data_IF_365412238655
#
_entry.id   IF_365412238655
#
_cell.length_a   1.000
_cell.length_b   1.000
_cell.length_c   1.000
_cell.angle_alpha   90.00
_cell.angle_beta   90.00
_cell.angle_gamma   90.00
#
_symmetry.space_group_name_H-M   'P 1'
#
loop_
_entity.id
_entity.type
_entity.pdbx_description
1 polymer ?
#
# COMPACT_ATOMS: atom_id res chain seq x y z
N UNK A 1 12.07 -65.53 13.15
CA UNK A 1 11.05 -65.14 13.52
C UNK A 1 11.38 -63.82 14.80
N UNK A 2 11.47 -62.75 13.60
CA UNK A 2 9.56 -61.55 14.21
C UNK A 2 9.89 -60.79 15.81
N UNK A 3 9.96 -59.70 15.25
CA UNK A 3 10.11 -58.30 14.53
C UNK A 3 10.37 -57.38 15.16
N UNK A 4 11.16 -56.33 14.02
CA UNK A 4 10.59 -55.01 14.43
C UNK A 4 9.71 -53.92 14.94
N UNK A 5 9.22 -53.20 15.24
CA UNK A 5 8.45 -51.80 14.94
C UNK A 5 9.07 -50.83 15.81
N UNK A 6 9.79 -49.52 15.36
CA UNK A 6 8.70 -48.21 15.16
C UNK A 6 8.53 -48.04 16.80
N UNK A 7 8.82 -46.73 17.41
CA UNK A 7 8.26 -46.12 18.81
C UNK A 7 8.61 -44.39 18.21
N UNK A 8 7.74 -43.89 17.02
CA UNK A 8 7.52 -42.72 17.17
C UNK A 8 8.76 -41.29 17.33
N UNK A 9 9.25 -41.08 16.40
CA UNK A 9 9.72 -39.43 15.97
C UNK A 9 8.89 -38.68 16.67
N UNK A 10 8.47 -37.83 17.65
CA UNK A 10 7.22 -36.75 17.90
C UNK A 10 8.30 -35.75 17.13
N UNK A 11 7.71 -35.43 15.66
CA UNK A 11 7.60 -34.14 15.15
C UNK A 11 6.48 -33.75 15.63
N UNK A 12 7.24 -32.62 16.91
CA UNK A 12 6.46 -31.63 17.23
C UNK A 12 6.28 -30.33 15.92
N UNK A 13 5.21 -30.02 15.53
CA UNK A 13 5.39 -29.03 14.39
C UNK A 13 5.73 -27.68 15.52
N UNK A 14 6.86 -27.30 15.34
CA UNK A 14 7.32 -26.00 15.58
C UNK A 14 5.90 -25.46 14.78
N UNK A 15 5.08 -24.67 15.54
CA UNK A 15 4.15 -23.44 14.76
C UNK A 15 4.95 -22.57 14.08
N UNK A 16 4.83 -22.32 13.20
CA UNK A 16 5.99 -21.55 12.41
C UNK A 16 5.22 -20.15 12.98
N UNK A 17 5.94 -19.45 13.45
CA UNK A 17 5.71 -17.92 13.99
C UNK A 17 5.73 -17.48 13.03
N UNK A 18 4.67 -16.50 12.69
CA UNK A 18 4.37 -15.38 11.49
C UNK A 18 5.42 -14.50 11.75
N UNK A 19 6.85 -14.31 10.84
CA UNK A 19 7.46 -13.45 10.77
C UNK A 19 7.25 -12.20 10.04
N UNK A 20 7.43 -11.33 11.16
CA UNK A 20 7.24 -9.86 10.46
C UNK A 20 8.30 -9.33 9.69
N UNK A 21 8.15 -9.64 8.37
CA UNK A 21 9.26 -9.34 7.21
C UNK A 21 9.57 -7.79 6.79
N UNK A 22 8.92 -6.96 6.91
CA UNK A 22 8.16 -5.19 6.76
C UNK A 22 7.70 -4.32 7.99
N UNK A 23 8.48 -3.76 8.27
CA UNK A 23 7.85 -2.61 9.13
C UNK A 23 8.30 -1.64 8.95
N UNK A 24 7.19 -0.48 8.95
CA UNK A 24 7.62 1.24 8.66
C UNK A 24 6.71 1.51 9.75
N UNK A 25 7.19 2.63 10.29
CA UNK A 25 6.54 3.86 10.90
C UNK A 25 6.37 4.96 10.29
N UNK A 26 5.18 5.82 10.13
CA UNK A 26 4.97 7.03 10.13
C UNK A 26 5.57 8.13 10.62
N UNK A 27 6.39 9.28 10.10
CA UNK A 27 7.06 9.95 10.69
C UNK A 27 6.05 11.29 11.24
N UNK A 28 6.23 12.25 11.72
CA UNK A 28 5.59 12.87 12.08
C UNK A 28 5.20 13.95 11.87
N UNK A 29 4.97 13.96 10.46
CA UNK A 29 4.34 14.92 9.48
C UNK A 29 3.64 13.49 8.27
N UNK A 30 3.49 12.12 9.06
CA UNK A 30 2.66 10.80 7.99
C UNK A 30 1.44 10.80 9.76
N UNK A 31 0.76 11.49 9.66
CA UNK A 31 -0.36 10.91 10.37
C UNK A 31 -0.99 9.80 9.95
N UNK A 32 -2.09 8.92 10.57
CA UNK A 32 -1.98 8.23 10.27
C UNK A 32 -1.56 7.43 8.98
N UNK A 33 -0.31 7.21 8.69
CA UNK A 33 0.38 6.17 8.72
C UNK A 33 0.22 4.52 8.41
N UNK A 34 -0.70 3.95 7.29
CA UNK A 34 -0.90 2.41 7.65
C UNK A 34 -2.25 2.69 8.07
N UNK A 35 -3.17 4.04 7.84
CA UNK A 35 -4.91 3.89 7.50
C UNK A 35 -5.83 3.09 6.45
N UNK A 36 -4.99 2.89 5.47
CA UNK A 36 -5.10 2.44 4.16
C UNK A 36 -4.16 1.78 3.38
N UNK A 37 -4.13 1.38 3.06
CA UNK A 37 -3.67 0.18 2.09
C UNK A 37 -3.75 -0.02 1.05
N UNK A 38 -3.38 -0.06 -0.42
CA UNK A 38 -3.58 -0.38 -1.56
C UNK A 38 -2.48 -1.45 -2.13
N UNK A 39 -2.93 -3.08 -2.61
CA UNK A 39 -2.43 -3.72 -3.38
C UNK A 39 -2.43 -3.75 -4.41
N UNK A 40 -1.19 -3.37 -4.76
CA UNK A 40 -0.61 -2.88 -6.31
C UNK A 40 -0.26 -3.91 -7.51
N UNK A 41 0.20 -5.37 -6.82
CA UNK A 41 0.53 -6.35 -7.91
C UNK A 41 2.22 -5.79 -7.96
N UNK A 42 2.61 -6.34 -9.01
CA UNK A 42 3.87 -6.92 -9.24
C UNK A 42 3.42 -5.34 -10.22
N UNK A 43 4.40 -4.16 -10.14
CA UNK A 43 4.52 -2.73 -10.60
C UNK A 43 5.56 -2.49 -11.53
N UNK A 44 6.89 -3.22 -11.22
CA UNK A 44 7.91 -3.13 -12.11
C UNK A 44 8.74 -5.01 -12.60
N UNK A 45 7.65 -5.35 -12.51
CA UNK A 45 7.83 -6.87 -13.31
C UNK A 45 8.98 -7.80 -12.34
N UNK A 46 9.69 -8.01 -10.99
CA UNK A 46 10.47 -7.93 -10.35
C UNK A 46 10.04 -9.18 -9.62
N UNK A 47 8.83 -9.74 -9.64
CA UNK A 47 8.05 -10.78 -9.44
C UNK A 47 7.43 -11.11 -7.78
N UNK A 48 7.35 -9.42 -7.46
CA UNK A 48 7.34 -9.05 -6.23
C UNK A 48 6.27 -8.72 -6.52
N UNK A 49 4.71 -8.53 -5.08
CA UNK A 49 3.75 -7.72 -5.28
C UNK A 49 4.35 -6.14 -4.45
N UNK A 50 4.19 -5.11 -4.90
CA UNK A 50 4.06 -4.03 -4.45
C UNK A 50 2.69 -3.55 -3.78
N UNK A 51 3.21 -2.12 -3.26
CA UNK A 51 1.63 -1.63 -2.53
C UNK A 51 1.98 -0.27 -2.38
N UNK A 52 0.71 0.55 -1.79
CA UNK A 52 1.17 1.87 -1.27
C UNK A 52 0.21 2.12 0.16
N UNK A 53 0.71 2.97 0.74
CA UNK A 53 0.33 3.21 2.08
C UNK A 53 -0.15 4.48 2.07
N UNK A 54 -1.14 4.80 2.99
CA UNK A 54 -1.39 6.01 2.96
C UNK A 54 -0.93 6.73 4.18
N UNK A 55 -0.69 8.04 4.24
CA UNK A 55 -0.05 8.55 5.45
C UNK A 55 -0.71 10.29 4.78
N UNK A 56 -1.30 10.71 6.27
CA UNK A 56 -2.16 12.13 6.26
C UNK A 56 -3.29 12.33 7.33
N UNK A 57 -3.68 13.77 7.39
CA UNK A 57 -4.98 14.23 8.10
C UNK A 57 -4.32 14.68 9.60
N UNK A 58 -3.32 15.42 9.68
CA UNK A 58 -3.09 15.87 10.78
C UNK A 58 -3.93 16.83 11.23
N UNK A 59 -4.70 17.10 12.08
CA UNK A 59 -5.64 17.82 12.00
C UNK A 59 -4.64 19.48 12.78
N UNK A 60 -3.96 19.64 12.77
CA UNK A 60 -2.60 20.70 13.44
C UNK A 60 -1.58 20.86 12.57
N UNK A 61 -2.05 20.59 11.44
CA UNK A 61 -1.04 21.63 10.31
C UNK A 61 -1.92 22.43 9.17
N UNK A 62 -1.78 23.40 8.51
CA UNK A 62 -2.17 24.20 8.37
C UNK A 62 -2.60 23.38 6.63
N UNK A 63 -4.19 23.44 6.59
CA UNK A 63 -4.99 22.41 4.95
C UNK A 63 -4.08 22.24 3.99
N UNK A 64 -4.21 20.96 3.65
CA UNK A 64 -4.68 19.97 2.29
C UNK A 64 -2.79 19.83 1.61
N UNK A 65 -1.84 19.94 2.50
CA UNK A 65 -0.32 19.74 1.33
C UNK A 65 0.40 18.77 1.98
N UNK A 66 -0.34 17.62 3.14
CA UNK A 66 0.54 16.28 3.98
C UNK A 66 -0.41 14.89 3.34
N UNK A 67 -1.57 15.16 2.45
CA UNK A 67 -1.92 13.91 2.36
C UNK A 67 -0.73 13.20 1.12
N UNK A 68 -0.81 11.54 1.86
CA UNK A 68 0.17 11.36 0.52
C UNK A 68 0.08 9.95 0.29
N UNK A 69 0.09 9.12 -0.45
CA UNK A 69 0.33 7.94 -1.06
C UNK A 69 1.63 7.49 -1.13
N UNK A 70 2.25 6.82 -0.54
CA UNK A 70 3.71 6.28 -0.90
C UNK A 70 3.68 4.76 -0.91
N UNK A 71 4.61 5.01 -1.96
CA UNK A 71 4.27 3.85 -2.83
C UNK A 71 5.54 2.86 -2.78
N UNK A 72 5.30 1.21 -2.35
CA UNK A 72 6.69 0.25 -1.70
C UNK A 72 7.04 -0.57 -2.84
N UNK A 73 8.18 -0.73 -3.60
CA UNK A 73 8.69 -2.21 -4.42
C UNK A 73 8.87 -3.33 -2.90
N UNK A 74 8.08 -4.13 -3.29
CA UNK A 74 8.06 -5.42 -2.97
C UNK A 74 9.96 -6.12 -2.95
N UNK A 75 9.81 -7.41 -2.51
CA UNK A 75 11.04 -7.57 -3.00
C UNK A 75 11.40 -8.98 -1.68
N UNK A 76 12.67 -9.41 -1.16
CA UNK A 76 12.87 -9.98 -0.18
C UNK A 76 14.64 -9.14 0.10
N UNK A 77 14.43 -8.32 0.98
CA UNK A 77 14.09 -7.84 1.73
C UNK A 77 12.86 -6.66 0.89
N UNK A 78 11.48 -6.45 1.39
CA UNK A 78 10.83 -5.68 1.08
C UNK A 78 11.37 -4.02 0.89
N UNK A 79 11.23 -3.36 0.15
CA UNK A 79 11.78 -1.88 0.14
C UNK A 79 11.37 -0.96 1.53
N UNK A 80 12.03 -0.53 2.05
CA UNK A 80 12.01 0.33 3.36
C UNK A 80 11.45 2.18 2.73
N UNK A 81 12.02 2.49 1.60
CA UNK A 81 11.62 3.45 0.72
C UNK A 81 11.03 3.50 -0.11
N UNK A 82 10.00 4.48 -0.24
CA UNK A 82 8.96 5.02 -1.50
C UNK A 82 9.78 5.09 -2.32
N UNK A 83 9.36 4.25 -3.16
CA UNK A 83 9.55 4.69 -5.18
C UNK A 83 9.05 6.09 -5.42
N UNK A 84 7.89 5.99 -5.03
CA UNK A 84 6.68 7.26 -5.53
C UNK A 84 6.35 8.07 -3.83
N UNK A 85 6.00 9.09 -4.09
CA UNK A 85 5.13 9.73 -2.92
C UNK A 85 4.36 10.77 -4.04
N UNK A 86 2.94 9.96 -3.87
CA UNK A 86 2.04 11.47 -4.79
C UNK A 86 1.42 12.13 -3.86
N UNK A 87 0.86 12.87 -4.19
CA UNK A 87 -0.12 14.00 -3.68
C UNK A 87 -1.54 14.49 -4.37
N UNK A 88 -2.21 14.40 -3.62
CA UNK A 88 -3.38 15.04 -4.33
C UNK A 88 -3.39 16.49 -4.83
N UNK A 89 -4.24 17.01 -5.54
CA UNK A 89 -4.00 18.14 -6.55
C UNK A 89 -4.25 19.29 -4.89
N UNK A 90 -3.81 20.15 -5.13
CA UNK A 90 -3.16 21.68 -4.48
C UNK A 90 -4.92 22.14 -3.56
N UNK A 91 -5.53 22.06 -2.74
CA UNK A 91 -6.56 22.70 -2.45
C UNK A 91 -8.01 21.37 -2.17
N UNK A 92 -7.57 20.31 -2.60
CA UNK A 92 -8.05 19.26 -2.51
C UNK A 92 -8.24 19.07 -0.89
N UNK A 93 -9.66 18.84 -0.82
CA UNK A 93 -9.47 18.31 0.70
C UNK A 93 -9.29 16.97 0.56
N UNK A 94 -8.69 16.39 1.72
CA UNK A 94 -8.25 14.74 1.25
C UNK A 94 -9.39 13.82 1.74
N UNK A 95 -9.66 12.72 0.64
CA UNK A 95 -10.25 12.02 0.54
C UNK A 95 -9.55 11.24 2.07
N UNK A 96 -11.14 11.26 2.99
CA UNK A 96 -10.83 10.30 4.17
C UNK A 96 -10.91 9.00 3.13
N UNK A 97 -9.98 8.27 3.56
CA UNK A 97 -9.57 7.27 3.89
C UNK A 97 -10.67 5.83 2.72
N UNK A 98 -11.44 6.67 1.88
CA UNK A 98 -12.35 5.90 1.60
C UNK A 98 -12.84 6.34 0.03
N UNK A 99 -12.22 7.05 -0.47
CA UNK A 99 -12.25 7.03 -2.16
C UNK A 99 -11.11 7.40 -2.63
N UNK A 100 -10.20 5.62 -2.08
CA UNK A 100 -8.97 5.16 -2.79
C UNK A 100 -9.41 3.79 -3.32
N UNK A 101 -8.97 3.84 -3.97
CA UNK A 101 -9.18 1.77 -4.72
C UNK A 101 -8.20 1.57 -5.63
N UNK A 102 -7.71 0.15 -5.69
CA UNK A 102 -7.20 -0.50 -6.78
C UNK A 102 -8.47 -0.68 -8.00
N UNK A 103 -8.70 -0.53 -9.12
CA UNK A 103 -9.43 -1.27 -9.75
C UNK A 103 -8.91 -2.24 -10.81
N UNK A 104 -7.63 -2.65 -10.86
CA UNK A 104 -7.24 -3.94 -12.03
C UNK A 104 -6.21 -3.11 -12.70
N UNK A 105 -6.17 -3.79 -13.95
CA UNK A 105 -5.33 -3.30 -14.95
C UNK A 105 -6.45 -2.57 -16.17
N UNK A 106 -6.67 -1.14 -16.11
CA UNK A 106 -7.73 -0.77 -16.57
C UNK A 106 -7.41 -0.36 -18.21
N UNK A 107 -6.30 -0.16 -18.06
CA UNK A 107 -5.65 0.78 -19.54
C UNK A 107 -5.47 -0.69 -20.63
N UNK A 108 -5.38 -1.73 -20.11
CA UNK A 108 -4.24 -3.36 -20.73
C UNK A 108 -2.76 -3.25 -20.70
N UNK A 109 -2.35 -2.61 -19.71
CA UNK A 109 -0.62 -1.88 -19.55
C UNK A 109 -0.08 -3.73 -19.07
N UNK A 110 -0.70 -3.89 -18.34
CA UNK A 110 -0.16 -5.66 -17.46
C UNK A 110 -0.10 -4.65 -15.85
N UNK A 111 -0.51 -4.00 -15.57
CA UNK A 111 -0.33 -3.22 -14.26
C UNK A 111 -1.66 -2.82 -13.43
N UNK A 112 -1.42 -3.17 -12.11
CA UNK A 112 -3.09 -2.74 -11.70
C UNK A 112 -2.93 -1.14 -11.56
N UNK A 113 -3.99 -0.57 -11.62
CA UNK A 113 -4.37 0.72 -12.18
C UNK A 113 -5.10 1.01 -10.49
N UNK A 114 -5.17 2.53 -10.06
CA UNK A 114 -6.14 3.22 -8.58
C UNK A 114 -6.47 4.18 -9.11
N UNK A 115 -7.29 4.63 -8.17
CA UNK A 115 -8.54 5.58 -8.16
C UNK A 115 -8.61 6.55 -7.14
N UNK A 116 -8.40 7.68 -7.59
CA UNK A 116 -9.29 8.19 -5.81
C UNK A 116 -9.58 9.75 -6.31
N UNK A 117 -11.42 9.67 -5.41
CA UNK A 117 -12.00 10.53 -5.62
C UNK A 117 -11.90 11.65 -4.46
N UNK A 118 -11.93 12.96 -4.85
CA UNK A 118 -11.56 13.98 -3.66
C UNK A 118 -12.32 15.46 -4.53
N UNK A 119 -12.31 16.27 -3.29
CA UNK A 119 -13.41 17.46 -3.13
C UNK A 119 -12.52 18.36 -3.08
N UNK A 120 -12.69 19.45 -3.81
CA UNK A 120 -12.39 20.67 -3.25
C UNK A 120 -13.23 21.86 -2.92
N UNK A 121 -12.68 22.52 -1.46
CA UNK A 121 -14.00 23.49 -1.03
C UNK A 121 -14.32 24.40 -1.76
N UNK A 122 -15.32 25.34 -2.18
CA UNK A 122 -15.59 26.33 -2.81
C UNK A 122 -15.63 25.98 -4.56
N UNK A 123 -15.39 24.59 -4.88
CA UNK A 123 -15.92 24.48 -6.69
C UNK A 123 -17.37 23.37 -5.82
N UNK A 124 -18.48 23.47 -7.02
CA UNK A 124 -19.68 22.73 -6.52
C UNK A 124 -19.32 21.36 -7.50
N UNK A 125 -18.10 20.65 -7.32
CA UNK A 125 -17.55 19.35 -8.04
C UNK A 125 -16.75 18.23 -6.80
N UNK A 126 -17.04 17.42 -7.33
CA UNK A 126 -16.14 16.20 -6.78
C UNK A 126 -15.46 15.82 -8.13
N UNK A 127 -14.38 15.75 -8.05
CA UNK A 127 -13.24 14.85 -9.15
C UNK A 127 -13.02 13.45 -8.90
N UNK A 128 -12.84 12.70 -9.88
CA UNK A 128 -12.53 10.90 -9.76
C UNK A 128 -11.48 11.44 -10.57
N UNK A 129 -10.42 10.93 -10.05
CA UNK A 129 -8.82 10.37 -11.23
C UNK A 129 -8.72 8.86 -11.31
N UNK A 130 -7.93 8.70 -12.48
CA UNK A 130 -7.35 7.60 -12.37
C UNK A 130 -6.22 7.47 -12.87
N UNK A 131 -5.48 6.88 -12.63
CA UNK A 131 -3.78 6.69 -12.60
C UNK A 131 -3.57 5.08 -13.01
N UNK A 132 -2.73 4.79 -13.91
CA UNK A 132 -1.72 3.83 -14.72
C UNK A 132 -0.95 3.20 -13.62
N UNK A 133 -1.04 2.07 -13.71
CA UNK A 133 0.19 1.47 -12.67
C UNK A 133 1.32 1.05 -14.16
N UNK A 134 2.16 0.74 -13.67
CA UNK A 134 4.32 0.36 -14.17
C UNK A 134 4.52 1.37 -13.81
N UNK A 135 3.83 2.32 -14.04
CA UNK A 135 5.08 4.11 -14.31
C UNK A 135 5.57 5.10 -13.25
N UNK A 136 6.82 4.98 -12.81
CA UNK A 136 7.59 5.98 -11.95
C UNK A 136 6.32 6.97 -11.84
N UNK A 137 5.73 7.55 -11.19
CA UNK A 137 4.67 8.89 -11.79
C UNK A 137 6.02 9.95 -11.30
#
# INVERSE_FOLDING_TARGET
MIGLLFGVLVWASLAQAQEVIWVRNGDWNEAHFGGLILPLGDQNDDGFADWAVFSGGSNDQPSGLDDRLNFFYGGNPPSQTPYLTFRPREGAEAPYMYNLTTIGDFNGDGYIDWVIGYFIPGLDSATFELYGGGGEC
#
